data_IF_730272567256
#
_entry.id   IF_730272567256
#
_cell.length_a   1.000
_cell.length_b   1.000
_cell.length_c   1.000
_cell.angle_alpha   90.00
_cell.angle_beta   90.00
_cell.angle_gamma   90.00
#
_symmetry.space_group_name_H-M   'P 1'
#
loop_
_entity.id
_entity.type
_entity.pdbx_description
1 polymer ?
#
# COMPACT_ATOMS: atom_id res chain seq x y z
N UNK A 1 9.72 7.45 -7.93
CA UNK A 1 10.31 6.23 -8.41
C UNK A 1 9.00 5.31 -7.81
N UNK A 2 8.33 4.69 -9.09
CA UNK A 2 7.15 3.71 -8.98
C UNK A 2 7.71 2.18 -8.25
N UNK A 3 6.98 1.20 -7.65
CA UNK A 3 8.02 0.43 -7.49
C UNK A 3 6.69 -0.46 -6.58
N UNK A 4 6.57 -2.13 -7.46
CA UNK A 4 5.49 -2.68 -7.17
C UNK A 4 5.92 -3.96 -6.34
N UNK A 5 5.40 -4.50 -5.32
CA UNK A 5 5.90 -5.89 -4.74
C UNK A 5 4.60 -7.17 -4.75
N UNK A 6 4.50 -7.86 -5.36
CA UNK A 6 3.66 -9.03 -5.16
C UNK A 6 4.70 -10.54 -4.33
N UNK A 7 4.02 -11.76 -3.79
CA UNK A 7 4.23 -12.74 -3.71
C UNK A 7 4.23 -13.85 -4.21
N UNK A 8 4.67 -14.81 -5.04
CA UNK A 8 4.61 -15.68 -6.29
C UNK A 8 5.04 -17.03 -5.52
N UNK A 9 3.74 -17.84 -4.84
CA UNK A 9 4.26 -19.10 -4.40
C UNK A 9 3.16 -19.56 -3.91
N UNK A 10 2.84 -20.71 -2.66
CA UNK A 10 2.15 -21.36 -2.08
C UNK A 10 1.66 -21.12 -0.87
N UNK A 11 2.99 -20.65 -0.09
CA UNK A 11 2.86 -19.84 1.27
C UNK A 11 2.61 -18.88 1.58
N UNK A 12 3.07 -18.21 3.02
CA UNK A 12 2.90 -16.95 3.40
C UNK A 12 4.04 -16.11 3.10
N UNK A 13 3.62 -14.71 1.89
CA UNK A 13 4.59 -13.66 1.50
C UNK A 13 4.98 -13.15 2.93
N UNK A 14 6.16 -12.43 2.98
CA UNK A 14 6.24 -11.07 4.02
C UNK A 14 6.73 -10.21 3.48
N UNK A 15 6.81 -8.69 3.22
CA UNK A 15 7.26 -8.18 3.39
C UNK A 15 7.65 -6.72 4.62
N UNK A 16 8.54 -5.97 4.30
CA UNK A 16 8.68 -5.09 4.99
C UNK A 16 9.06 -3.61 4.51
N UNK A 17 8.26 -2.93 4.86
CA UNK A 17 8.24 -1.45 4.07
C UNK A 17 8.58 -0.88 5.54
N UNK A 18 9.56 0.64 4.82
CA UNK A 18 10.08 1.75 5.28
C UNK A 18 9.56 2.79 4.91
N UNK A 19 8.71 3.55 5.42
CA UNK A 19 7.94 4.99 5.29
C UNK A 19 8.68 5.98 6.39
N UNK A 20 9.19 6.96 5.52
CA UNK A 20 9.48 8.80 5.90
C UNK A 20 8.77 9.47 5.35
N UNK A 21 7.99 10.57 6.47
CA UNK A 21 8.33 10.91 7.97
C UNK A 21 7.59 9.47 8.36
N UNK A 22 7.99 9.06 9.78
CA UNK A 22 7.60 8.38 10.55
C UNK A 22 6.01 9.33 11.24
N UNK A 23 5.26 7.69 11.37
CA UNK A 23 3.79 8.15 11.69
C UNK A 23 2.45 8.49 10.42
N UNK A 24 3.23 8.26 9.10
CA UNK A 24 2.11 8.58 7.91
C UNK A 24 1.78 7.16 7.42
N UNK A 25 2.74 6.30 7.63
CA UNK A 25 2.38 5.02 7.31
C UNK A 25 1.15 4.49 8.58
N UNK A 26 1.63 4.56 9.58
CA UNK A 26 0.60 4.24 10.61
C UNK A 26 -0.88 4.65 11.01
N UNK A 27 -0.67 6.22 10.67
CA UNK A 27 -1.72 7.09 10.11
C UNK A 27 -2.84 6.43 9.19
N UNK A 28 -1.99 5.95 7.49
CA UNK A 28 -2.87 5.37 6.96
C UNK A 28 -3.61 4.18 7.16
N UNK A 29 -2.64 2.96 7.81
CA UNK A 29 -3.00 1.87 8.35
C UNK A 29 -4.40 2.17 8.92
N UNK A 30 -4.07 2.65 10.38
CA UNK A 30 -5.38 3.33 10.60
C UNK A 30 -6.83 3.50 10.30
N UNK A 31 -6.48 4.15 8.94
CA UNK A 31 -7.83 4.48 8.58
C UNK A 31 -8.60 3.45 7.41
N UNK A 32 -7.51 2.75 6.86
CA UNK A 32 -7.59 2.03 5.86
C UNK A 32 -8.16 0.75 6.30
N UNK A 33 -7.77 0.03 7.37
CA UNK A 33 -7.82 -1.19 8.11
C UNK A 33 -9.16 -1.70 8.83
N UNK A 34 -10.15 -0.16 9.18
CA UNK A 34 -10.78 -0.55 10.37
C UNK A 34 -11.96 -1.38 9.94
N UNK A 35 -12.98 -1.63 8.79
CA UNK A 35 -13.52 -2.68 8.16
C UNK A 35 -12.29 -3.87 7.65
N UNK A 36 -11.52 -4.29 8.35
CA UNK A 36 -10.71 -5.46 7.74
C UNK A 36 -10.38 -5.09 6.29
N UNK A 37 -10.77 -4.76 5.43
CA UNK A 37 -11.06 -3.94 3.93
C UNK A 37 -9.30 -3.83 3.13
N UNK A 38 -9.78 -3.81 2.24
CA UNK A 38 -8.42 -3.35 1.22
C UNK A 38 -8.60 -1.87 1.25
N UNK A 39 -7.69 -1.01 1.37
CA UNK A 39 -7.50 0.45 1.13
C UNK A 39 -8.67 1.01 -0.16
N UNK A 40 -9.28 2.01 0.10
CA UNK A 40 -10.03 2.49 -1.19
C UNK A 40 -8.91 3.13 -2.21
N UNK A 41 -9.49 2.80 -3.67
CA UNK A 41 -8.52 3.39 -4.86
C UNK A 41 -8.78 4.90 -4.92
N UNK A 42 -9.18 6.20 -4.02
CA UNK A 42 -9.46 6.91 -4.06
C UNK A 42 -8.40 7.85 -4.04
N UNK A 43 -7.47 8.57 -4.82
CA UNK A 43 -6.36 9.40 -5.16
C UNK A 43 -6.29 10.44 -4.07
N UNK A 44 -7.09 11.01 -3.58
CA UNK A 44 -7.42 11.85 -2.70
C UNK A 44 -6.65 11.26 -0.90
N UNK A 45 -7.30 10.22 -0.38
CA UNK A 45 -7.03 9.01 0.54
C UNK A 45 -5.29 9.22 0.39
N UNK A 46 -4.66 8.70 -0.80
CA UNK A 46 -3.39 8.13 -1.12
C UNK A 46 -2.52 9.04 -0.55
N UNK A 47 -3.13 10.60 -1.65
CA UNK A 47 -2.11 12.30 -1.53
C UNK A 47 -2.18 12.29 -0.03
N UNK A 48 -3.10 12.04 0.98
CA UNK A 48 -2.85 12.63 2.61
C UNK A 48 -1.86 12.36 3.25
N UNK A 49 -1.40 10.97 2.70
CA UNK A 49 -0.36 10.13 3.25
C UNK A 49 0.99 10.15 2.57
N UNK A 50 1.12 11.26 1.59
CA UNK A 50 2.12 11.47 0.92
C UNK A 50 2.37 10.36 -0.03
N UNK A 51 1.36 9.51 -0.69
CA UNK A 51 1.57 8.56 -1.61
C UNK A 51 0.54 8.89 -2.97
N UNK A 52 0.73 7.64 -4.12
CA UNK A 52 0.03 7.96 -5.18
C UNK A 52 0.23 6.84 -5.49
N UNK A 53 -1.58 6.41 -6.32
CA UNK A 53 -1.71 5.29 -6.53
C UNK A 53 -1.61 5.16 -8.05
N UNK A 54 -0.44 4.45 -8.88
CA UNK A 54 -0.43 4.05 -9.91
C UNK A 54 -0.76 2.89 -10.68
N UNK A 55 -2.21 2.99 -11.25
CA UNK A 55 -2.70 2.10 -12.27
C UNK A 55 -2.85 0.76 -12.01
N UNK A 56 -3.72 -0.19 -12.81
CA UNK A 56 -3.60 -1.40 -12.28
C UNK A 56 -2.22 -2.12 -12.18
N UNK A 57 -2.08 -2.98 -11.11
CA UNK A 57 -0.82 -3.28 -11.01
C UNK A 57 -0.22 -3.79 -12.75
N UNK A 58 1.34 -3.87 -12.55
CA UNK A 58 1.93 -4.44 -13.77
C UNK A 58 1.76 -5.79 -14.00
N UNK A 59 1.62 -6.29 -14.98
CA UNK A 59 1.45 -7.70 -15.04
C UNK A 59 2.87 -8.52 -14.22
N UNK A 60 2.25 -9.81 -13.92
CA UNK A 60 3.35 -10.87 -12.66
C UNK A 60 4.13 -11.54 -13.96
N UNK A 61 5.33 -11.23 -14.55
CA UNK A 61 6.01 -11.68 -15.44
C UNK A 61 6.48 -13.32 -15.30
#
# INVERSE_FOLDING_TARGET
MSHVWAFVGEGRGRILIVSTPAGQMEAFFREVTRENAMPPQDPALWRAHGMELHGPPPPLS
#
